data_IF_477657530237
#
_entry.id   IF_477657530237
#
_cell.length_a   1.000
_cell.length_b   1.000
_cell.length_c   1.000
_cell.angle_alpha   90.00
_cell.angle_beta   90.00
_cell.angle_gamma   90.00
#
_symmetry.space_group_name_H-M   'P 1'
#
loop_
_entity.id
_entity.type
_entity.pdbx_description
1 polymer ?
#
# COMPACT_ATOMS: atom_id res chain seq x y z
N UNK A 1 -10.79 -0.98 21.06
CA UNK A 1 -10.04 -1.95 20.72
C UNK A 1 -9.93 -1.81 19.41
N UNK A 2 -8.40 -2.18 18.85
CA UNK A 2 -8.44 -2.31 17.55
C UNK A 2 -8.87 -3.56 16.84
N UNK A 3 -9.20 -3.27 15.75
CA UNK A 3 -10.08 -4.18 14.72
C UNK A 3 -8.81 -4.71 14.47
N UNK A 4 -9.02 -6.38 14.12
CA UNK A 4 -8.11 -7.14 13.36
C UNK A 4 -7.93 -6.41 12.27
N UNK A 5 -6.42 -7.19 11.54
CA UNK A 5 -5.87 -6.32 10.25
C UNK A 5 -6.46 -6.80 9.03
N UNK A 6 -7.80 -5.95 8.52
CA UNK A 6 -8.30 -6.37 8.25
C UNK A 6 -7.74 -7.13 6.71
N UNK A 7 -6.72 -6.19 6.22
CA UNK A 7 -5.77 -6.17 4.81
C UNK A 7 -4.81 -7.63 5.30
N UNK A 8 -4.86 -8.40 4.85
CA UNK A 8 -3.08 -9.25 5.00
C UNK A 8 -2.21 -8.72 4.35
N UNK A 9 -0.91 -8.44 4.55
CA UNK A 9 -0.13 -8.05 4.49
C UNK A 9 0.73 -9.51 4.09
N UNK A 10 1.01 -9.46 2.80
CA UNK A 10 1.68 -10.35 1.95
C UNK A 10 3.02 -10.07 1.80
N UNK A 11 3.38 -8.96 1.30
CA UNK A 11 4.81 -8.61 1.38
C UNK A 11 5.37 -7.60 1.60
N UNK A 12 6.71 -7.20 2.06
CA UNK A 12 7.32 -6.01 2.08
C UNK A 12 8.04 -6.13 1.62
N UNK A 13 8.97 -5.41 0.49
CA UNK A 13 10.11 -5.27 -0.11
C UNK A 13 10.38 -3.74 -0.29
N UNK A 14 11.88 -3.61 -0.47
CA UNK A 14 12.71 -2.96 -0.76
C UNK A 14 13.49 -2.50 -2.02
N UNK A 15 12.56 -1.17 -2.76
CA UNK A 15 13.97 -1.57 -4.36
C UNK A 15 14.30 -0.09 -3.86
N UNK A 16 15.74 -0.31 -4.73
CA UNK A 16 16.36 0.90 -4.90
C UNK A 16 16.49 0.68 -6.63
N UNK A 17 16.20 1.95 -7.08
CA UNK A 17 15.55 1.96 -8.80
C UNK A 17 16.42 3.70 -9.21
N UNK A 18 16.87 3.88 -10.55
CA UNK A 18 16.98 4.93 -11.24
C UNK A 18 16.26 5.45 -11.44
N UNK A 19 14.82 4.90 -11.76
CA UNK A 19 13.43 5.28 -12.72
C UNK A 19 12.72 5.13 -11.36
N UNK A 20 11.57 6.29 -11.80
CA UNK A 20 10.21 6.21 -10.49
C UNK A 20 9.64 4.84 -11.09
N UNK A 21 8.57 4.39 -9.70
CA UNK A 21 8.32 3.04 -9.93
C UNK A 21 6.76 3.22 -9.59
N UNK A 22 6.08 4.01 -10.52
CA UNK A 22 4.28 4.29 -9.88
C UNK A 22 3.43 3.50 -10.02
N UNK A 23 3.67 2.56 -10.87
CA UNK A 23 2.96 1.52 -11.17
C UNK A 23 3.44 -0.01 -10.86
N UNK A 24 4.68 -0.18 -9.88
CA UNK A 24 5.20 -1.24 -9.61
C UNK A 24 4.32 -2.45 -10.13
N UNK A 25 3.10 -2.68 -9.57
CA UNK A 25 2.27 -4.10 -9.58
C UNK A 25 2.13 -4.32 -11.11
N UNK A 26 2.47 -3.53 -12.19
CA UNK A 26 2.53 -3.62 -13.57
C UNK A 26 3.95 -4.40 -14.06
N UNK A 27 4.95 -4.07 -13.46
CA UNK A 27 6.16 -4.59 -13.56
C UNK A 27 6.20 -6.02 -13.80
N UNK A 28 6.87 -7.39 -14.86
CA UNK A 28 6.30 -8.68 -14.61
C UNK A 28 7.40 -9.41 -13.53
N UNK A 29 8.71 -8.19 -12.40
CA UNK A 29 8.74 -8.93 -11.96
C UNK A 29 8.31 -8.63 -10.66
N UNK A 30 7.27 -7.75 -10.04
CA UNK A 30 6.67 -7.97 -9.19
C UNK A 30 5.85 -8.55 -8.33
N UNK A 31 5.86 -8.69 -7.42
CA UNK A 31 4.60 -9.72 -6.69
C UNK A 31 3.66 -10.42 -7.04
N UNK A 32 3.10 -9.09 -7.76
CA UNK A 32 1.52 -9.49 -7.99
C UNK A 32 1.78 -10.10 -9.53
N UNK A 33 2.64 -9.90 -10.52
CA UNK A 33 2.64 -10.55 -11.63
C UNK A 33 3.06 -12.23 -11.41
N UNK A 34 3.61 -12.32 -10.35
CA UNK A 34 3.98 -13.70 -9.92
C UNK A 34 3.23 -14.20 -9.91
N UNK A 35 2.15 -13.70 -8.25
CA UNK A 35 0.92 -14.42 -8.02
C UNK A 35 -0.03 -14.61 -9.38
N UNK A 36 -0.24 -13.72 -10.27
CA UNK A 36 -1.19 -14.15 -11.36
C UNK A 36 -0.66 -15.29 -12.09
N UNK A 37 0.28 -15.15 -12.33
CA UNK A 37 1.62 -16.25 -13.15
C UNK A 37 1.11 -17.87 -12.63
N UNK A 38 0.71 -17.77 -11.38
CA UNK A 38 0.31 -19.11 -10.35
C UNK A 38 -1.36 -19.48 -10.55
N UNK A 39 -1.33 -18.40 -10.99
CA UNK A 39 -3.76 -18.66 -11.46
C UNK A 39 -3.88 -17.87 -10.25
N UNK A 40 -3.19 -16.99 -9.15
CA UNK A 40 -4.19 -16.42 -7.88
C UNK A 40 -4.91 -15.01 -8.41
N UNK A 41 -6.36 -15.24 -7.90
CA UNK A 41 -7.13 -14.12 -8.56
C UNK A 41 -7.53 -13.17 -7.74
N UNK A 42 -7.63 -13.19 -6.64
CA UNK A 42 -7.70 -12.35 -5.29
C UNK A 42 -7.23 -10.54 -5.54
N UNK A 43 -8.13 -9.97 -5.05
CA UNK A 43 -7.63 -8.78 -4.96
C UNK A 43 -6.60 -7.81 -4.58
N UNK A 44 -5.34 -7.81 -4.79
CA UNK A 44 -3.78 -6.97 -4.25
C UNK A 44 -3.94 -5.84 -4.23
N UNK A 45 -4.22 -5.33 -2.86
CA UNK A 45 -3.67 -3.55 -2.83
C UNK A 45 -2.12 -3.52 -2.55
N UNK A 46 -1.51 -2.57 -3.20
CA UNK A 46 0.24 -2.29 -3.54
C UNK A 46 -0.09 -0.70 -3.02
N UNK A 47 0.27 -0.76 -2.01
CA UNK A 47 1.44 0.58 -1.00
C UNK A 47 2.72 1.14 -1.79
N UNK A 48 2.79 2.13 -2.19
CA UNK A 48 4.42 2.36 -2.36
C UNK A 48 4.83 3.78 -2.15
N UNK A 49 5.73 3.77 -0.72
CA UNK A 49 6.17 5.25 -0.26
C UNK A 49 7.73 4.98 -1.49
N UNK A 50 8.03 5.95 -2.05
CA UNK A 50 9.07 6.33 -2.86
C UNK A 50 9.29 7.50 -2.50
N UNK A 51 10.75 7.69 -1.86
CA UNK A 51 11.50 8.86 -1.66
C UNK A 51 12.73 8.71 -2.61
N UNK A 52 12.71 10.42 -3.33
CA UNK A 52 14.24 10.64 -3.82
C UNK A 52 15.84 10.84 -2.90
N UNK A 53 16.51 9.71 -3.02
CA UNK A 53 18.15 10.02 -2.23
C UNK A 53 19.10 9.96 -3.39
N UNK A 54 20.09 10.82 -3.17
CA UNK A 54 21.24 10.72 -3.93
C UNK A 54 21.14 10.39 -5.72
N UNK A 55 20.02 10.88 -6.33
CA UNK A 55 19.71 10.69 -7.55
C UNK A 55 18.96 9.18 -7.91
N UNK A 56 18.49 8.46 -6.99
CA UNK A 56 18.26 7.50 -7.29
C UNK A 56 16.40 7.38 -6.37
N UNK A 57 15.83 6.31 -6.72
CA UNK A 57 14.19 6.30 -5.81
C UNK A 57 14.69 5.28 -4.85
N UNK A 58 14.46 5.06 -4.00
CA UNK A 58 13.94 4.08 -3.24
C UNK A 58 12.74 3.91 -2.68
N UNK A 59 12.04 2.70 -2.92
CA UNK A 59 10.67 2.74 -2.36
C UNK A 59 10.23 1.41 -1.92
N UNK A 60 9.58 1.96 -0.75
CA UNK A 60 8.90 0.82 -0.01
C UNK A 60 7.75 0.44 -0.35
N UNK A 61 7.46 -1.06 -1.52
CA UNK A 61 6.27 -1.82 -1.79
C UNK A 61 5.43 -2.42 -0.25
N UNK A 62 4.31 -2.35 -0.18
CA UNK A 62 3.76 -3.07 0.55
C UNK A 62 2.40 -3.72 -0.15
N UNK A 63 2.16 -5.06 0.03
CA UNK A 63 1.37 -5.87 -0.42
C UNK A 63 0.62 -6.28 -0.08
N UNK A 64 -0.80 -6.25 -0.01
CA UNK A 64 -2.13 -6.31 0.83
C UNK A 64 -3.15 -7.07 0.07
N UNK A 65 -3.46 -8.27 0.48
CA UNK A 65 -4.57 -8.73 0.38
C UNK A 65 -6.19 -8.26 0.65
N UNK A 66 -6.75 -7.67 0.17
CA UNK A 66 -8.33 -7.52 0.50
C UNK A 66 -9.07 -8.46 0.45
N UNK A 67 -10.04 -9.02 1.04
CA UNK A 67 -10.49 -10.16 1.60
C UNK A 67 -11.56 -10.05 -0.01
N UNK A 68 -12.48 -11.19 -0.36
CA UNK A 68 -13.46 -10.76 -1.22
C UNK A 68 -15.09 -10.34 -0.60
N UNK A 69 -14.69 -10.83 1.07
CA UNK A 69 -16.04 -10.63 1.60
C UNK A 69 -15.54 -9.51 2.75
N UNK A 70 -15.16 -8.26 2.08
CA UNK A 70 -14.72 -7.26 2.82
C UNK A 70 -15.73 -6.69 3.73
N UNK A 71 -17.12 -6.66 3.25
CA UNK A 71 -18.21 -5.94 3.62
C UNK A 71 -18.85 -7.10 5.01
N UNK A 72 -18.81 -8.06 5.24
CA UNK A 72 -19.08 -9.12 5.72
C UNK A 72 -17.75 -8.90 6.84
N UNK A 73 -16.25 -9.37 6.79
CA UNK A 73 -15.72 -8.87 7.29
C UNK A 73 -15.26 -7.77 8.26
N UNK A 74 -15.21 -6.59 7.76
CA UNK A 74 -15.29 -5.20 8.43
C UNK A 74 -16.13 -4.12 7.82
N UNK A 75 -17.47 -3.93 7.91
CA UNK A 75 -18.74 -3.20 6.76
C UNK A 75 -17.84 -1.54 7.37
N UNK A 76 -17.38 -1.03 8.06
CA UNK A 76 -16.94 0.44 8.59
C UNK A 76 -15.77 0.20 7.40
N UNK A 77 -14.53 -0.67 7.36
CA UNK A 77 -13.20 -0.63 6.18
C UNK A 77 -14.17 -0.73 5.05
N UNK A 78 -14.88 -2.20 4.54
CA UNK A 78 -15.34 -1.76 3.47
C UNK A 78 -16.22 -0.31 2.35
N UNK A 79 -16.59 0.40 3.35
CA UNK A 79 -17.00 1.51 3.32
C UNK A 79 -15.88 2.59 2.94
N UNK A 80 -15.12 2.90 3.89
CA UNK A 80 -13.83 3.40 3.89
C UNK A 80 -13.40 3.12 2.14
N UNK A 81 -12.84 2.02 2.05
CA UNK A 81 -12.45 1.44 1.17
C UNK A 81 -13.28 1.35 -0.38
N UNK A 82 -14.10 1.39 -0.59
CA UNK A 82 -15.27 2.09 -1.45
C UNK A 82 -14.59 3.68 -2.15
N UNK A 83 -15.39 4.24 -0.51
CA UNK A 83 -14.67 5.43 -0.71
C UNK A 83 -13.67 6.24 -1.55
N UNK A 84 -12.74 5.88 -1.10
CA UNK A 84 -11.23 5.19 -1.55
C UNK A 84 -10.79 5.44 -3.16
N UNK A 85 -11.62 3.90 -3.52
CA UNK A 85 -11.50 3.65 -4.66
C UNK A 85 -12.28 4.76 -5.83
N UNK A 86 -13.49 5.01 -4.93
CA UNK A 86 -14.41 6.08 -5.93
C UNK A 86 -14.08 7.67 -6.28
N UNK A 87 -13.23 7.98 -5.13
CA UNK A 87 -13.29 9.28 -4.96
C UNK A 87 -12.19 9.83 -5.82
N UNK A 88 -11.78 11.23 -5.84
CA UNK A 88 -10.66 11.76 -7.02
C UNK A 88 -9.61 12.30 -6.28
N UNK A 89 -8.55 12.28 -7.48
CA UNK A 89 -7.15 12.38 -6.68
C UNK A 89 -6.83 13.32 -5.64
N UNK A 90 -7.27 14.58 -5.67
CA UNK A 90 -7.17 15.52 -4.57
C UNK A 90 -7.57 14.78 -3.33
N UNK A 91 -8.66 14.25 -2.95
CA UNK A 91 -9.68 13.31 -1.91
C UNK A 91 -8.62 12.40 -1.27
N UNK A 92 -7.89 11.53 -2.42
CA UNK A 92 -7.11 10.35 -2.07
C UNK A 92 -5.22 11.21 -1.31
N UNK A 93 -5.07 12.49 -2.01
CA UNK A 93 -3.89 13.11 -1.53
C UNK A 93 -3.66 13.63 -0.22
N UNK A 94 -5.11 14.06 0.02
CA UNK A 94 -5.25 14.97 1.17
C UNK A 94 -5.08 14.01 2.72
N UNK A 95 -5.65 12.59 2.22
CA UNK A 95 -5.53 11.63 3.84
C UNK A 95 -4.29 10.84 3.53
N UNK A 96 -3.44 10.76 2.83
CA UNK A 96 -2.03 10.48 3.31
C UNK A 96 -1.31 11.35 3.35
N UNK A 97 -1.47 11.54 4.69
CA UNK A 97 -0.69 12.31 5.89
C UNK A 97 -0.14 11.12 6.46
N UNK A 98 1.24 11.08 6.33
CA UNK A 98 2.36 10.98 7.51
C UNK A 98 2.42 11.83 8.41
N UNK A 99 1.67 11.43 9.58
CA UNK A 99 1.80 11.74 10.99
C UNK A 99 3.10 11.54 11.46
N UNK A 100 4.61 12.15 11.22
CA UNK A 100 5.44 12.05 12.29
C UNK A 100 5.21 11.80 13.53
N UNK A 101 4.45 10.81 14.79
CA UNK A 101 4.38 11.10 15.49
C UNK A 101 5.84 10.98 16.59
N UNK A 102 6.82 11.97 15.87
CA UNK A 102 8.15 11.76 16.90
C UNK A 102 7.79 12.03 17.86
N UNK A 103 8.08 11.73 19.40
CA UNK A 103 8.07 11.50 20.19
C UNK A 103 9.40 12.63 20.37
N UNK A 104 9.09 14.21 20.57
CA UNK A 104 10.00 15.16 21.49
C UNK A 104 11.02 14.14 21.72
N UNK A 105 12.08 13.38 21.48
CA UNK A 105 13.08 13.00 22.23
C UNK A 105 14.52 13.80 22.71
N UNK A 106 13.69 14.69 23.67
CA UNK A 106 14.63 16.07 24.03
C UNK A 106 16.46 15.19 24.49
N UNK A 107 17.50 15.98 23.76
CA UNK A 107 18.48 15.55 23.96
C UNK A 107 18.68 16.50 24.68
N UNK A 108 19.16 15.66 26.03
CA UNK A 108 19.99 16.35 27.15
C UNK A 108 21.33 16.61 27.05
#
# INVERSE_FOLDING_TARGET
>A
MSERCVFRCLCCELINSANRLEHFSQNSKSLVQKLRREGYKGFIYVYNIMVKYKGKYVSMLSYFEVPEDLESVSPHVNQLWKRYLESDDTFRNDRLKMIARCPEISYK
#
